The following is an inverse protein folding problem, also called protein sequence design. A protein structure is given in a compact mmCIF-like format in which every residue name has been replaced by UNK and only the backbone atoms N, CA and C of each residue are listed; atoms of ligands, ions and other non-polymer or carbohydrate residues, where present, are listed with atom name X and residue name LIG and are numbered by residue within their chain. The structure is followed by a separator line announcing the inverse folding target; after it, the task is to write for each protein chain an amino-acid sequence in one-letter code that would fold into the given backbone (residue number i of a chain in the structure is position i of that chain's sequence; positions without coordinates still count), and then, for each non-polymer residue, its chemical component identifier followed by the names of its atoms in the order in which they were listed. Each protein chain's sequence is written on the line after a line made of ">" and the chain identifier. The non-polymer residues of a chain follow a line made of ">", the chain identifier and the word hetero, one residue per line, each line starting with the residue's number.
data_IF_996961729720
#
_entry.id   IF_996961729720
#
_cell.length_a   1.000
_cell.length_b   1.000
_cell.length_c   1.000
_cell.angle_alpha   90.00
_cell.angle_beta   90.00
_cell.angle_gamma   90.00
#
_symmetry.space_group_name_H-M   'P 1'
#
loop_
_entity.id
_entity.type
_entity.pdbx_description
1 polymer ?
#
# COMPACT_ATOMS: atom_id res chain seq x y z
N UNK A 1 -9.29 23.23 -4.70
CA UNK A 1 -10.78 23.06 -3.60
C UNK A 1 -10.59 22.31 -2.71
N UNK A 2 -10.06 21.16 -2.62
CA UNK A 2 -10.36 20.69 -0.97
C UNK A 2 -9.15 21.33 0.29
N UNK A 3 -8.13 21.63 -0.61
CA UNK A 3 -6.97 22.38 0.78
C UNK A 3 -7.24 23.75 1.01
N UNK A 4 -8.05 24.19 -0.16
CA UNK A 4 -8.50 25.78 0.42
C UNK A 4 -9.89 25.91 1.17
N UNK A 5 -10.99 24.87 0.97
CA UNK A 5 -11.77 24.67 2.06
C UNK A 5 -11.53 24.39 2.85
N UNK A 6 -10.29 23.83 3.51
CA UNK A 6 -10.11 23.49 4.95
C UNK A 6 -9.27 24.65 5.47
N UNK A 7 -8.43 25.05 4.24
CA UNK A 7 -8.22 26.43 4.98
C UNK A 7 -8.78 27.43 5.73
N UNK A 8 -10.03 27.66 4.80
CA UNK A 8 -11.04 28.39 4.67
C UNK A 8 -11.55 28.45 6.10
N UNK A 9 -12.05 27.46 6.67
CA UNK A 9 -12.49 26.47 8.05
C UNK A 9 -11.34 26.63 9.43
N UNK A 10 -10.23 26.81 8.52
CA UNK A 10 -9.30 26.94 9.97
C UNK A 10 -8.55 25.22 10.45
N UNK A 11 -8.87 24.68 9.49
CA UNK A 11 -8.77 22.90 9.55
C UNK A 11 -7.07 22.66 9.58
N UNK A 12 -6.80 22.17 10.44
CA UNK A 12 -5.35 21.22 9.98
C UNK A 12 -5.17 20.23 9.50
N UNK A 13 -4.28 19.40 8.11
CA UNK A 13 -4.63 18.58 6.83
C UNK A 13 -3.73 17.75 7.32
N UNK A 14 -3.27 16.50 7.49
CA UNK A 14 -3.14 15.03 7.06
C UNK A 14 -3.37 14.65 5.68
N UNK A 15 -2.41 14.71 4.32
CA UNK A 15 -2.92 14.25 4.00
C UNK A 15 -2.01 12.65 3.40
N UNK A 16 -2.53 11.54 3.22
CA UNK A 16 -1.90 10.56 2.82
C UNK A 16 -2.32 10.02 1.46
N UNK A 17 -1.16 9.49 0.57
CA UNK A 17 -1.16 9.37 -1.06
C UNK A 17 -0.69 8.49 -1.21
N UNK A 18 -1.14 7.72 -2.16
CA UNK A 18 -0.11 6.58 -3.13
C UNK A 18 0.94 6.94 -3.35
N UNK A 19 1.93 5.86 -3.19
CA UNK A 19 3.06 6.30 -3.89
C UNK A 19 3.89 6.88 -5.13
N UNK A 20 4.47 8.05 -4.73
CA UNK A 20 4.94 9.21 -5.30
C UNK A 20 5.53 8.52 -6.81
N UNK A 21 6.36 7.26 -6.68
CA UNK A 21 6.77 6.34 -7.47
C UNK A 21 5.68 5.65 -8.41
N UNK A 22 4.96 5.56 -8.08
CA UNK A 22 3.26 4.74 -8.94
C UNK A 22 2.78 5.75 -9.64
N UNK A 23 2.80 7.06 -8.80
CA UNK A 23 1.51 8.17 -9.33
C UNK A 23 1.78 9.62 -8.62
N UNK A 24 1.69 10.53 -10.19
CA UNK A 24 1.95 11.86 -9.83
C UNK A 24 0.97 12.32 -8.87
N UNK A 25 -0.07 11.72 -8.33
CA UNK A 25 -0.87 12.19 -6.89
C UNK A 25 -0.63 12.85 -5.82
N UNK A 26 0.70 12.11 -5.35
CA UNK A 26 1.51 12.72 -4.52
C UNK A 26 2.14 14.53 -4.84
N UNK A 27 2.81 14.51 -5.25
CA UNK A 27 3.12 15.64 -6.12
C UNK A 27 2.31 16.54 -6.26
N UNK A 28 1.33 16.55 -6.76
CA UNK A 28 0.01 17.06 -7.31
C UNK A 28 -0.62 17.88 -6.09
N UNK A 29 -0.60 16.81 -4.93
CA UNK A 29 -1.24 16.98 -3.69
C UNK A 29 -0.01 18.20 -2.77
N UNK A 30 1.30 18.40 -2.83
CA UNK A 30 2.32 18.38 -2.42
C UNK A 30 2.49 20.01 -2.96
N UNK A 31 2.25 20.16 -4.55
CA UNK A 31 1.91 21.38 -5.28
C UNK A 31 0.80 22.23 -4.70
N UNK A 32 -0.14 21.38 -4.45
CA UNK A 32 -2.14 22.08 -3.87
C UNK A 32 -1.54 22.78 -2.99
N UNK A 33 -1.02 21.68 -1.65
CA UNK A 33 -1.16 22.65 -0.44
C UNK A 33 -0.22 23.78 -0.38
N UNK A 34 0.92 23.44 -1.02
CA UNK A 34 1.73 24.64 -0.66
C UNK A 34 1.06 26.00 -1.55
N UNK A 35 0.84 25.62 -2.59
CA UNK A 35 -0.01 26.99 -3.64
C UNK A 35 -0.75 28.04 -2.55
N UNK A 36 -1.77 26.85 -1.72
CA UNK A 36 -2.52 27.05 -0.61
C UNK A 36 -2.23 28.06 0.63
N UNK A 37 -1.20 27.85 1.20
CA UNK A 37 -0.42 27.72 2.11
C UNK A 37 0.57 29.25 2.33
N UNK A 38 0.63 29.41 0.85
CA UNK A 38 0.59 30.85 0.26
C UNK A 38 0.50 32.15 0.02
N UNK A 39 -0.87 31.53 0.22
CA UNK A 39 -2.37 32.63 -0.04
C UNK A 39 -2.74 32.66 1.41
N UNK A 40 -2.67 31.84 2.16
CA UNK A 40 -3.00 31.51 3.88
C UNK A 40 -1.89 31.35 4.52
N UNK A 41 -1.30 31.98 5.29
CA UNK A 41 -0.12 31.79 5.97
C UNK A 41 -0.36 30.66 7.39
N UNK A 42 -1.71 31.15 7.62
CA UNK A 42 -1.69 29.83 9.10
C UNK A 42 -2.57 28.53 8.78
N UNK A 43 -2.56 28.38 7.33
CA UNK A 43 -2.81 26.80 6.85
C UNK A 43 -1.84 25.61 7.28
N UNK A 44 -2.00 25.07 7.80
CA UNK A 44 -1.15 23.64 8.65
C UNK A 44 -1.47 22.63 7.56
N UNK A 45 -0.44 21.77 7.35
CA UNK A 45 -0.18 20.50 6.78
C UNK A 45 0.82 19.85 6.60
N UNK A 46 0.46 18.45 6.74
CA UNK A 46 1.43 17.36 6.56
C UNK A 46 1.30 16.72 5.15
N UNK A 47 1.63 16.17 3.97
CA UNK A 47 1.66 15.16 2.95
C UNK A 47 2.45 14.36 3.51
N UNK A 48 2.09 12.98 3.45
CA UNK A 48 2.55 11.60 3.50
C UNK A 48 2.90 11.02 2.23
N UNK A 49 4.02 9.90 1.54
CA UNK A 49 4.19 9.33 0.69
C UNK A 49 3.47 8.19 1.47
N UNK A 50 2.57 6.94 1.05
CA UNK A 50 2.51 5.71 1.69
C UNK A 50 3.26 4.81 1.33
N UNK A 51 4.33 5.10 -0.59
CA UNK A 51 5.02 4.42 -0.62
C UNK A 51 4.54 2.74 -1.10
N UNK A 52 2.85 3.23 -1.29
CA UNK A 52 2.32 1.73 -1.16
C UNK A 52 1.06 2.75 -2.38
N UNK A 53 0.34 1.34 -2.19
CA UNK A 53 -0.89 1.49 -2.76
C UNK A 53 -2.19 0.54 -2.12
N UNK A 54 -3.45 0.37 -2.76
CA UNK A 54 -4.66 -0.27 -2.33
C UNK A 54 -4.79 -0.24 -0.57
N UNK A 55 -5.08 -1.06 0.25
CA UNK A 55 -5.13 -1.26 1.89
C UNK A 55 -3.66 -1.17 2.60
N UNK A 56 -2.84 -1.44 1.43
CA UNK A 56 -1.27 -1.08 2.22
C UNK A 56 -1.56 0.35 2.17
N UNK A 57 -1.88 1.10 1.74
CA UNK A 57 -2.02 3.14 1.94
C UNK A 57 -2.86 3.07 3.11
N UNK A 58 -3.85 1.85 3.04
CA UNK A 58 -5.35 2.62 3.28
C UNK A 58 -5.31 2.28 5.14
N UNK A 59 -4.71 1.44 5.65
CA UNK A 59 -4.53 1.18 6.57
C UNK A 59 -4.19 2.51 7.52
N UNK A 60 -2.68 2.98 7.00
CA UNK A 60 -1.99 3.92 7.72
C UNK A 60 -2.76 5.40 7.89
N UNK A 61 -3.91 4.97 7.16
CA UNK A 61 -5.10 6.70 6.90
C UNK A 61 -6.20 6.20 8.53
N UNK A 62 -6.46 4.85 8.68
CA UNK A 62 -6.93 4.35 9.98
C UNK A 62 -6.63 4.76 11.22
N UNK A 63 -5.07 4.54 11.00
CA UNK A 63 -4.05 4.64 11.94
C UNK A 63 -3.99 6.15 12.72
N UNK A 64 -3.99 7.21 11.79
CA UNK A 64 -3.85 8.56 11.91
C UNK A 64 -5.56 8.84 12.14
N UNK A 65 -6.29 8.06 11.70
CA UNK A 65 -7.85 8.53 12.19
C UNK A 65 -7.58 8.34 13.68
N UNK A 66 -7.38 7.39 14.15
CA UNK A 66 -7.52 6.78 15.62
C UNK A 66 -6.28 7.43 16.48
N UNK A 67 -4.69 7.93 16.29
CA UNK A 67 -4.51 8.97 16.59
C UNK A 67 -5.21 10.15 16.87
N UNK A 68 -5.81 10.79 15.65
CA UNK A 68 -6.72 12.13 16.10
C UNK A 68 -7.68 11.94 17.11
N UNK A 69 -8.41 10.89 17.01
CA UNK A 69 -9.88 10.55 18.23
C UNK A 69 -9.43 10.01 19.37
N UNK A 70 -7.80 9.83 19.75
CA UNK A 70 -7.20 9.72 20.80
C UNK A 70 -6.95 10.80 21.00
N UNK A 71 -7.07 12.19 20.79
CA UNK A 71 -6.61 13.17 21.07
C UNK A 71 -4.81 13.87 20.59
N UNK A 72 -4.14 13.11 19.75
CA UNK A 72 -3.33 13.54 19.17
C UNK A 72 -3.39 14.61 18.19
N UNK A 73 -2.29 15.95 18.24
CA UNK A 73 -2.06 16.88 17.05
C UNK A 73 -1.45 16.12 15.45
N UNK A 74 -1.44 17.22 14.90
CA UNK A 74 -1.50 16.48 13.54
C UNK A 74 0.53 15.92 13.37
N UNK A 75 1.16 16.27 14.12
CA UNK A 75 2.10 15.74 14.15
C UNK A 75 2.46 14.01 14.77
N UNK A 76 1.53 14.06 15.69
CA UNK A 76 1.12 12.73 16.22
C UNK A 76 0.70 11.82 14.94
N UNK A 77 -0.78 12.08 14.80
CA UNK A 77 -1.32 12.32 13.74
C UNK A 77 -0.92 11.56 12.55
N UNK A 78 0.25 11.98 12.37
CA UNK A 78 1.22 11.89 10.93
C UNK A 78 2.09 10.62 11.64
N UNK A 79 2.86 10.75 13.18
CA UNK A 79 3.72 9.96 13.14
C UNK A 79 3.18 8.72 13.72
N UNK A 80 1.46 8.42 13.78
CA UNK A 80 0.27 7.30 13.63
C UNK A 80 0.86 6.46 12.05
N UNK A 81 0.24 7.82 11.01
CA UNK A 81 0.57 7.07 9.85
C UNK A 81 1.87 6.52 9.32
N UNK A 82 2.69 7.08 9.88
CA UNK A 82 4.69 6.30 9.35
C UNK A 82 4.52 5.63 9.65
N UNK A 83 4.17 5.04 10.76
CA UNK A 83 4.37 3.74 12.06
C UNK A 83 3.37 2.67 11.36
N UNK A 84 2.20 2.73 10.89
CA UNK A 84 1.39 1.88 10.23
C UNK A 84 2.21 1.80 8.73
N UNK A 85 2.53 2.87 7.62
CA UNK A 85 3.20 2.69 6.84
C UNK A 85 4.66 1.04 6.84
N UNK A 86 5.38 1.51 7.49
CA UNK A 86 6.08 0.93 8.12
C UNK A 86 5.73 -0.86 8.50
N UNK A 87 4.58 -0.83 9.26
CA UNK A 87 3.93 -2.02 9.55
C UNK A 87 3.43 -2.92 7.97
N UNK A 88 2.77 -2.52 7.44
CA UNK A 88 1.70 -3.03 6.27
C UNK A 88 3.21 -3.62 5.11
N UNK A 89 2.51 -4.68 4.32
CA UNK A 89 3.19 -5.52 3.32
C UNK A 89 1.71 -5.26 2.47
N UNK A 90 1.62 -5.34 1.26
CA UNK A 90 1.43 -6.16 -0.29
C UNK A 90 1.83 -7.20 -0.68
N UNK A 91 1.57 -8.56 -0.74
CA UNK A 91 2.41 -9.31 -1.66
C UNK A 91 0.70 -10.18 -2.72
N UNK A 92 1.09 -10.02 -4.34
CA UNK A 92 0.25 -10.28 -5.15
C UNK A 92 0.87 -10.92 -6.10
N UNK A 93 0.60 -11.96 -6.71
CA UNK A 93 0.80 -12.51 -8.28
C UNK A 93 -0.15 -12.14 -9.21
N UNK A 94 0.37 -11.63 -10.54
CA UNK A 94 -0.11 -11.40 -11.70
C UNK A 94 0.00 -12.60 -12.64
N UNK A 95 -1.24 -12.84 -13.64
CA UNK A 95 -1.17 -13.59 -14.25
C UNK A 95 -0.44 -13.28 -15.64
N UNK A 96 0.58 -12.31 -15.85
CA UNK A 96 1.21 -11.82 -16.48
C UNK A 96 2.03 -10.00 -15.81
N UNK A 97 3.05 -10.06 -16.30
CA UNK A 97 3.93 -9.06 -16.40
C UNK A 97 3.67 -7.41 -17.43
N UNK A 98 2.55 -8.15 -18.36
CA UNK A 98 2.27 -7.02 -19.86
C UNK A 98 1.95 -5.78 -19.36
N UNK A 99 0.72 -5.91 -18.79
CA UNK A 99 -0.02 -4.46 -17.80
C UNK A 99 0.96 -3.52 -17.23
N UNK A 100 1.48 -4.15 -15.75
CA UNK A 100 2.47 -3.34 -15.39
C UNK A 100 3.57 -2.63 -16.17
N UNK A 101 4.13 -3.58 -17.53
CA UNK A 101 5.21 -2.79 -18.68
C UNK A 101 4.61 -2.11 -19.34
N UNK A 102 3.56 -2.17 -19.90
CA UNK A 102 2.38 -1.03 -20.88
C UNK A 102 1.97 0.04 -20.18
N UNK A 103 1.94 -0.05 -18.89
CA UNK A 103 1.83 0.65 -17.81
C UNK A 103 2.50 1.65 -17.29
N UNK A 104 3.78 1.44 -17.32
CA UNK A 104 5.40 1.59 -16.98
C UNK A 104 5.48 2.10 -15.22
N UNK A 105 4.70 0.88 -14.71
CA UNK A 105 4.55 0.59 -13.35
C UNK A 105 5.09 -0.72 -13.00
N UNK A 106 5.70 -1.13 -13.71
CA UNK A 106 6.79 -2.33 -13.26
C UNK A 106 7.99 -2.28 -12.23
N UNK A 107 8.48 -0.97 -12.86
CA UNK A 107 9.54 -0.90 -11.34
C UNK A 107 10.79 -1.60 -11.73
N UNK A 108 11.28 -2.51 -9.86
CA UNK A 108 12.69 -3.54 -10.20
C UNK A 108 12.08 -4.62 -11.04
N UNK A 109 10.61 -4.85 -11.04
CA UNK A 109 9.79 -6.37 -11.86
C UNK A 109 10.95 -6.42 -13.24
N UNK A 110 10.40 -5.23 -13.71
CA UNK A 110 11.27 -5.64 -15.13
C UNK A 110 12.60 -5.80 -15.26
N UNK A 111 13.06 -6.39 -14.56
CA UNK A 111 14.24 -7.73 -14.24
C UNK A 111 13.77 -9.13 -14.90
N UNK A 112 12.50 -9.49 -14.72
CA UNK A 112 12.03 -10.84 -14.72
C UNK A 112 11.60 -10.61 -16.12
N UNK A 113 11.42 -9.70 -17.59
CA UNK A 113 10.97 -9.48 -18.75
C UNK A 113 11.21 -10.53 -19.53
N UNK A 114 12.80 -11.13 -19.38
CA UNK A 114 13.63 -12.00 -20.23
C UNK A 114 13.36 -12.47 -20.15
N UNK A 115 12.38 -13.79 -19.03
CA UNK A 115 12.58 -14.77 -18.49
C UNK A 115 11.34 -15.65 -18.26
N UNK A 116 10.30 -15.06 -18.85
CA UNK A 116 8.44 -14.98 -18.45
C UNK A 116 8.68 -16.18 -19.21
N UNK A 117 8.89 -17.18 -20.00
CA UNK A 117 8.33 -17.81 -20.22
C UNK A 117 7.83 -19.81 -19.21
N UNK A 118 8.33 -19.47 -18.19
CA UNK A 118 7.45 -20.00 -17.10
C UNK A 118 7.08 -19.83 -15.81
N UNK A 119 7.48 -18.62 -15.60
CA UNK A 119 7.10 -17.85 -14.05
C UNK A 119 6.06 -17.03 -13.65
N UNK A 120 5.84 -17.59 -12.20
CA UNK A 120 4.61 -16.79 -11.72
C UNK A 120 4.88 -16.21 -10.70
N UNK A 121 5.23 -14.91 -11.05
CA UNK A 121 6.35 -14.22 -9.79
C UNK A 121 5.01 -13.90 -8.62
N UNK A 122 5.79 -13.70 -7.45
CA UNK A 122 5.09 -13.01 -6.15
C UNK A 122 5.74 -11.57 -6.27
N UNK A 123 5.47 -10.75 -6.56
CA UNK A 123 5.77 -9.24 -6.28
C UNK A 123 4.95 -8.08 -4.84
N UNK A 124 5.43 -7.40 -4.75
CA UNK A 124 5.34 -6.68 -3.64
C UNK A 124 5.62 -5.25 -4.59
N UNK A 125 5.29 -3.94 -3.24
CA UNK A 125 5.52 -2.86 -3.59
C UNK A 125 6.84 -2.56 -2.29
N UNK A 126 7.94 -2.13 -2.92
CA UNK A 126 9.45 -1.83 -1.45
C UNK A 126 9.95 -0.62 -2.59
N UNK A 127 10.30 0.18 -1.25
CA UNK A 127 10.87 1.74 -1.83
C UNK A 127 9.83 2.20 -2.86
N UNK A 128 8.28 1.93 -2.55
CA UNK A 128 7.46 2.85 -3.55
C UNK A 128 6.64 2.18 -4.84
N UNK A 129 7.87 1.27 -5.50
CA UNK A 129 8.32 0.33 -6.85
C UNK A 129 7.55 -1.10 -6.94
N UNK A 130 6.93 -1.28 -7.41
CA UNK A 130 6.81 -2.75 -7.26
C UNK A 130 7.72 -3.52 -8.01
N UNK A 131 8.22 -4.62 -7.08
CA UNK A 131 9.45 -5.32 -6.71
C UNK A 131 9.28 -6.69 -6.46
N UNK A 132 10.17 -7.81 -7.34
CA UNK A 132 10.18 -8.77 -7.13
C UNK A 132 10.15 -9.34 -5.37
N UNK A 133 9.36 -9.98 -5.56
CA UNK A 133 9.31 -11.02 -3.78
C UNK A 133 9.61 -12.26 -4.00
N UNK A 134 9.20 -13.18 -5.02
CA UNK A 134 9.57 -14.56 -5.17
C UNK A 134 9.52 -14.61 -6.78
N UNK A 135 9.89 -15.49 -7.05
CA UNK A 135 10.00 -16.22 -8.58
C UNK A 135 10.01 -17.93 -8.24
N UNK A 136 8.69 -18.41 -8.80
CA UNK A 136 8.23 -19.27 -8.80
C UNK A 136 7.61 -19.64 -10.02
N UNK A 137 7.70 -21.13 -10.14
CA UNK A 137 6.92 -21.47 -11.66
C UNK A 137 5.15 -21.81 -12.01
N UNK A 138 4.35 -21.93 -10.83
CA UNK A 138 3.30 -22.04 -11.01
C UNK A 138 2.53 -20.83 -9.93
N UNK A 139 1.12 -20.66 -10.12
CA UNK A 139 -0.03 -19.66 -9.74
C UNK A 139 -0.15 -20.52 -8.21
N UNK A 140 0.11 -21.82 -8.28
CA UNK A 140 0.02 -22.26 -6.53
C UNK A 140 1.14 -22.00 -5.95
N UNK A 141 1.83 -22.10 -6.55
CA UNK A 141 3.75 -22.08 -5.45
C UNK A 141 3.24 -20.41 -4.99
N UNK A 142 2.93 -19.79 -5.83
CA UNK A 142 2.91 -18.00 -5.82
C UNK A 142 2.14 -17.74 -4.74
N UNK A 143 0.56 -18.18 -4.26
CA UNK A 143 0.02 -18.16 -3.47
C UNK A 143 0.40 -19.12 -2.43
N UNK A 144 0.85 -19.95 -2.45
CA UNK A 144 1.55 -20.94 -1.39
C UNK A 144 2.43 -19.97 -0.39
N UNK A 145 3.49 -19.58 -1.60
CA UNK A 145 4.47 -18.84 -0.87
C UNK A 145 4.38 -17.22 -0.15
N UNK A 146 2.90 -16.57 -0.51
CA UNK A 146 2.45 -15.44 0.05
C UNK A 146 1.77 -15.96 1.19
N UNK A 147 1.33 -16.89 1.61
CA UNK A 147 0.98 -17.58 2.22
C UNK A 147 1.83 -18.01 3.98
N UNK A 148 2.87 -18.35 3.23
CA UNK A 148 4.03 -18.56 3.83
C UNK A 148 4.91 -17.43 4.34
N UNK A 149 4.72 -16.08 3.35
CA UNK A 149 5.52 -15.21 4.35
C UNK A 149 4.33 -14.40 5.20
N UNK A 150 3.37 -14.51 5.23
CA UNK A 150 2.30 -13.88 5.73
C UNK A 150 2.51 -14.64 7.08
N UNK A 151 2.36 -16.00 7.20
CA UNK A 151 2.40 -16.38 8.23
C UNK A 151 3.65 -16.23 9.25
N UNK A 152 4.85 -16.09 8.77
CA UNK A 152 6.08 -16.30 9.30
C UNK A 152 6.46 -14.62 9.67
N UNK A 153 5.57 -13.22 8.99
CA UNK A 153 5.58 -12.02 9.34
C UNK A 153 4.45 -11.94 10.67
N UNK A 154 3.20 -12.85 10.79
CA UNK A 154 1.75 -12.76 11.95
C UNK A 154 2.51 -13.33 12.91
N UNK A 155 3.60 -14.33 13.11
CA UNK A 155 3.98 -15.03 14.00
C UNK A 155 5.07 -14.80 14.85
N UNK A 156 5.87 -13.64 13.93
CA UNK A 156 6.93 -12.38 14.13
C UNK A 156 6.22 -11.04 14.95
N UNK A 157 5.58 -10.45 14.44
CA UNK A 157 4.92 -8.95 14.27
C UNK A 157 3.80 -9.03 14.77
N UNK A 158 3.01 -9.83 14.84
CA UNK A 158 1.42 -10.07 15.66
C UNK A 158 0.94 -9.63 14.43
N UNK A 159 -0.46 -9.73 14.30
CA UNK A 159 -1.68 -9.34 13.08
C UNK A 159 -2.47 -8.44 13.73
N UNK A 160 -2.39 -7.29 13.08
CA UNK A 160 -3.82 -5.94 13.32
C UNK A 160 -4.85 -6.12 11.87
N UNK A 161 -4.80 -6.12 10.76
CA UNK A 161 -5.07 -6.24 9.71
C UNK A 161 -5.04 -7.11 8.53
N UNK A 162 -5.52 -7.63 7.69
CA UNK A 162 -5.55 -8.43 7.03
C UNK A 162 -6.66 -8.02 5.98
N UNK A 163 -6.56 -8.48 4.42
CA UNK A 163 -7.08 -8.32 3.27
C UNK A 163 -7.11 -9.26 2.11
N UNK A 164 -8.00 -9.77 1.47
CA UNK A 164 -7.65 -10.94 0.30
C UNK A 164 -7.99 -9.58 -0.56
N UNK A 165 -6.99 -9.84 -1.49
CA UNK A 165 -7.03 -8.77 -3.02
C UNK A 165 -7.32 -9.46 -4.14
N UNK A 166 -8.28 -8.82 -5.27
CA UNK A 166 -7.88 -9.25 -6.77
C UNK A 166 -8.95 -8.76 -7.49
N UNK A 167 -7.66 -9.06 -8.66
CA UNK A 167 -8.57 -7.77 -9.91
C UNK A 167 -9.00 -9.01 -11.06
N UNK A 168 -10.19 -8.98 -11.44
CA UNK A 168 -10.66 -9.68 -12.55
C UNK A 168 -11.43 -10.61 -11.90
N UNK A 169 -11.15 -12.21 -12.10
CA UNK A 169 -12.07 -13.59 -11.36
C UNK A 169 -11.93 -13.62 -10.15
N UNK A 170 -12.87 -13.21 -9.24
CA UNK A 170 -13.49 -13.32 -7.63
C UNK A 170 -12.85 -14.70 -7.33
N UNK A 171 -13.34 -15.59 -7.86
CA UNK A 171 -13.65 -16.73 -7.33
C UNK A 171 -12.33 -18.17 -6.68
N UNK A 172 -10.67 -17.65 -7.60
CA UNK A 172 -9.60 -18.25 -7.36
C UNK A 172 -9.13 -17.31 -5.99
N UNK A 173 -9.55 -16.03 -5.60
CA UNK A 173 -9.47 -15.53 -4.52
C UNK A 173 -10.47 -16.02 -3.11
N UNK A 174 -11.03 -15.48 -3.77
CA UNK A 174 -12.23 -16.95 -2.37
C UNK A 174 -11.83 -18.06 -1.86
N UNK A 175 -11.27 -18.83 -2.99
CA UNK A 175 -10.61 -20.34 -2.72
C UNK A 175 -9.54 -20.26 -2.13
N UNK A 176 -8.74 -19.40 -2.51
CA UNK A 176 -7.61 -19.24 -1.60
C UNK A 176 -7.72 -18.69 -0.10
N UNK A 177 -8.64 -17.39 0.08
CA UNK A 177 -8.60 -17.20 1.37
C UNK A 177 -9.33 -18.53 2.01
N UNK A 178 -9.79 -18.89 1.84
CA UNK A 178 -10.69 -20.00 2.79
C UNK A 178 -10.24 -21.10 3.08
N UNK A 179 -8.76 -21.77 2.03
CA UNK A 179 -8.15 -22.88 2.14
C UNK A 179 -6.76 -22.55 2.49
N UNK A 180 -6.51 -21.01 2.74
CA UNK A 180 -5.00 -20.86 3.10
C UNK A 180 -5.01 -19.90 4.07
N UNK A 181 -5.64 -18.45 3.92
CA UNK A 181 -5.57 -17.57 4.98
C UNK A 181 -6.67 -17.55 6.22
N UNK A 182 -7.50 -18.04 6.06
CA UNK A 182 -8.30 -18.11 7.13
C UNK A 182 -8.18 -19.05 8.25
N UNK A 183 -7.57 -20.00 8.24
CA UNK A 183 -7.01 -21.12 8.86
C UNK A 183 -5.38 -20.50 9.62
N UNK A 184 -4.93 -19.63 8.87
CA UNK A 184 -3.80 -19.65 9.08
C UNK A 184 -4.37 -18.22 10.83
N UNK A 185 -5.35 -17.63 10.14
CA UNK A 185 -5.95 -16.44 11.49
C UNK A 185 -6.99 -16.34 12.28
N UNK A 186 -7.12 -18.14 12.11
CA UNK A 186 -8.47 -18.52 12.92
C UNK A 186 -10.13 -17.71 12.68
N UNK A 187 -10.54 -16.91 11.71
CA UNK A 187 -11.08 -16.28 11.33
C UNK A 187 -11.51 -15.92 9.78
N UNK A 188 -12.66 -15.68 9.57
CA UNK A 188 -13.19 -14.77 8.09
C UNK A 188 -12.20 -14.07 7.64
N UNK A 189 -11.98 -13.91 6.41
CA UNK A 189 -10.92 -13.06 5.97
C UNK A 189 -11.53 -12.26 4.64
N UNK A 190 -11.62 -10.70 4.43
CA UNK A 190 -12.50 -10.10 3.77
C UNK A 190 -11.74 -9.91 2.10
N UNK A 191 -12.38 -10.39 1.29
CA UNK A 191 -11.99 -10.62 -0.11
C UNK A 191 -12.36 -9.74 -0.72
N UNK A 192 -11.58 -7.92 -1.33
CA UNK A 192 -12.21 -7.17 -1.88
C UNK A 192 -11.08 -7.08 -3.63
N UNK A 193 -11.85 -6.21 -4.19
CA UNK A 193 -11.35 -5.95 -5.24
C UNK A 193 -10.09 -4.37 -5.13
N UNK A 194 -9.11 -4.42 -5.95
CA UNK A 194 -8.48 -3.31 -6.00
C UNK A 194 -9.34 -2.45 -6.54
N UNK A 195 -8.68 -1.23 -6.16
CA UNK A 195 -9.26 0.11 -7.55
C UNK A 195 -9.15 -0.16 -8.91
N UNK A 196 -10.28 0.22 -9.70
CA UNK A 196 -9.83 -0.10 -10.96
C UNK A 196 -8.82 0.81 -11.61
N UNK A 197 -8.45 1.64 -10.86
CA UNK A 197 -6.98 2.64 -11.32
C UNK A 197 -5.71 1.41 -11.70
N UNK A 198 -6.13 0.75 -10.50
CA UNK A 198 -4.70 -0.48 -10.26
C UNK A 198 -4.88 -1.43 -10.66
N UNK A 199 -6.15 -2.13 -11.37
CA UNK A 199 -6.37 -3.29 -11.87
C UNK A 199 -6.07 -2.43 -14.03
N UNK A 200 -5.74 -1.47 -13.99
CA UNK A 200 -5.48 -0.90 -15.01
C UNK A 200 -4.06 -1.57 -15.76
N UNK A 201 -3.42 -1.29 -14.55
CA UNK A 201 -1.85 -1.27 -14.31
C UNK A 201 -1.24 -3.12 -14.31
N UNK A 202 -2.21 -3.66 -13.52
CA UNK A 202 -1.60 -4.70 -12.64
C UNK A 202 -2.23 -5.85 -13.62
N UNK A 203 -3.70 -5.73 -14.32
CA UNK A 203 -4.24 -6.89 -14.80
C UNK A 203 -4.75 -7.75 -13.95
N UNK A 204 -5.34 -9.01 -14.36
CA UNK A 204 -5.82 -9.81 -13.08
C UNK A 204 -4.43 -10.71 -12.54
N UNK A 205 -5.07 -10.80 -11.03
CA UNK A 205 -4.19 -11.10 -9.87
C UNK A 205 -4.90 -11.23 -8.60
N UNK A 206 -4.07 -11.99 -7.78
CA UNK A 206 -4.94 -12.05 -6.21
C UNK A 206 -3.42 -12.08 -5.62
N UNK A 207 -3.94 -11.37 -4.59
CA UNK A 207 -2.76 -10.65 -3.41
C UNK A 207 -3.00 -10.48 -2.17
N UNK A 208 -2.75 -10.64 -1.12
CA UNK A 208 -3.08 -10.31 0.11
C UNK A 208 -1.78 -8.50 1.09
N UNK A 209 -3.14 -7.80 1.07
CA UNK A 209 -2.67 -7.25 2.41
C UNK A 209 -2.76 -7.71 3.30
N UNK A 210 -1.70 -6.86 4.08
CA UNK A 210 -1.54 -6.88 5.86
C UNK A 210 -1.03 -5.70 6.52
N UNK A 211 -1.61 -5.56 7.85
CA UNK A 211 -0.73 -4.97 8.80
C UNK A 211 -0.33 -5.18 9.96
N UNK A 212 0.70 -5.86 10.88
CA UNK A 212 1.33 -5.61 11.97
C UNK A 212 1.46 -5.14 13.43
N UNK A 213 1.55 -5.70 13.66
CA UNK A 213 1.79 -4.87 15.02
C UNK A 213 2.97 -3.65 15.53
N UNK A 214 3.95 -4.72 14.81
CA UNK A 214 5.25 -3.93 14.25
C UNK A 214 5.92 -3.57 13.51
N UNK A 215 6.99 -2.87 12.84
CA UNK A 215 7.94 -2.52 11.63
C UNK A 215 8.21 -3.82 10.72
N UNK A 216 7.71 -4.23 9.72
CA UNK A 216 8.50 -4.75 8.91
C UNK A 216 9.46 -5.19 7.89
N UNK A 217 10.54 -5.87 8.70
CA UNK A 217 11.70 -5.66 7.71
C UNK A 217 11.86 -5.57 6.31
N UNK A 218 12.28 -5.05 5.14
CA UNK A 218 12.56 -4.74 3.71
C UNK A 218 11.35 -4.27 2.98
N UNK A 219 10.43 -3.45 3.58
CA UNK A 219 9.24 -2.75 2.69
C UNK A 219 10.27 -1.64 2.51
N UNK A 220 10.76 -1.00 3.41
CA UNK A 220 11.65 0.73 2.97
C UNK A 220 12.70 0.76 3.73
N UNK A 221 13.74 1.11 2.48
CA UNK A 221 15.46 1.10 2.87
C UNK A 221 15.99 2.77 3.19
N UNK A 222 14.97 3.42 3.39
CA UNK A 222 15.43 4.51 4.34
C UNK A 222 13.82 5.46 5.05
N UNK A 223 14.28 6.43 5.45
CA UNK A 223 13.09 7.55 5.96
C UNK A 223 11.83 7.36 5.06
N UNK A 224 10.51 6.93 5.42
CA UNK A 224 9.62 7.05 4.89
C UNK A 224 9.01 8.94 4.79
N UNK A 225 8.88 9.64 3.24
CA UNK A 225 8.59 10.61 3.21
C UNK A 225 8.02 11.56 3.61
N UNK A 226 7.49 12.72 4.50
CA UNK A 226 6.21 13.30 4.47
C UNK A 226 6.82 14.85 4.48
N UNK A 227 6.15 15.67 3.84
CA UNK A 227 6.71 16.97 3.70
C UNK A 227 5.84 17.93 4.30
N UNK A 228 5.82 18.74 5.65
CA UNK A 228 5.14 19.49 6.16
C UNK A 228 5.34 20.96 5.84
N UNK A 229 4.28 21.71 6.20
CA UNK A 229 4.53 23.13 5.59
C UNK A 229 6.04 23.74 6.16
N UNK A 230 6.77 24.20 5.74
CA UNK A 230 7.83 25.00 6.29
C UNK A 230 6.88 26.22 6.98
N UNK A 231 7.57 25.99 8.54
CA UNK A 231 7.43 27.22 9.55
C UNK A 231 7.70 28.92 8.59
#
# INVERSE_FOLDING_TARGET
>A
AVFEEAARAGDEVLGIFISSELSGTYEGAVRAARAVKARNIDFTYVIVDSTSCGYDEAWPVFDAVAARDAGEDLAGCAAAALRGIESTRFLFTPETLTFLQRGGRIGNAAALLGNLIQLSPVLTVSDGKADTFAKVRTRKKALDRIGTEFKKDVEQHGLKHVVVHYIGDKAPAVAWAREVVEPLIGRTVSVLPVSPVIGLHVGPAVGLAYECASALAGKISGPVQARACAS
#
